data_IF_004861985559
#
_entry.id   IF_004861985559
#
_cell.length_a   1.000
_cell.length_b   1.000
_cell.length_c   1.000
_cell.angle_alpha   90.00
_cell.angle_beta   90.00
_cell.angle_gamma   90.00
#
_symmetry.space_group_name_H-M   'P 1'
#
loop_
_entity.id
_entity.type
_entity.pdbx_description
1 polymer ?
#
# COMPACT_ATOMS: atom_id res chain seq x y z
N UNK A 1 -14.44 -5.40 -8.30
CA UNK A 1 -13.46 -5.67 -9.32
C UNK A 1 -14.58 -6.51 -10.61
N UNK A 2 -14.72 -6.11 -11.82
CA UNK A 2 -15.53 -6.99 -12.90
C UNK A 2 -14.62 -8.18 -13.11
N UNK A 3 -13.70 -8.83 -12.88
CA UNK A 3 -13.17 -9.90 -12.66
C UNK A 3 -13.32 -10.60 -11.48
N UNK A 4 -13.29 -12.57 -11.66
CA UNK A 4 -13.51 -13.48 -10.56
C UNK A 4 -12.21 -14.21 -10.60
N UNK A 5 -11.46 -14.43 -9.68
CA UNK A 5 -10.09 -14.80 -9.33
C UNK A 5 -10.63 -16.38 -8.36
N UNK A 6 -10.36 -17.15 -9.26
CA UNK A 6 -10.69 -18.56 -8.34
C UNK A 6 -9.30 -19.25 -7.74
N UNK A 7 -9.30 -19.62 -6.43
CA UNK A 7 -8.06 -20.06 -6.01
C UNK A 7 -7.29 -18.92 -5.42
N UNK A 8 -6.20 -18.96 -4.46
CA UNK A 8 -5.39 -18.22 -3.52
C UNK A 8 -4.95 -17.13 -4.29
N UNK A 9 -4.90 -15.72 -4.16
CA UNK A 9 -4.09 -14.89 -5.00
C UNK A 9 -3.99 -13.67 -3.82
N UNK A 10 -2.24 -13.34 -4.42
CA UNK A 10 -1.73 -12.45 -3.27
C UNK A 10 -2.46 -11.19 -2.69
N UNK A 11 -3.16 -10.08 -3.78
CA UNK A 11 -3.99 -8.96 -3.61
C UNK A 11 -5.17 -9.26 -2.63
N UNK A 12 -6.25 -10.36 -2.45
CA UNK A 12 -7.36 -10.63 -1.94
C UNK A 12 -6.76 -11.25 -0.29
N UNK A 13 -5.70 -11.99 -0.60
CA UNK A 13 -4.84 -12.41 0.50
C UNK A 13 -4.54 -11.44 2.03
N UNK A 14 -3.61 -10.69 1.26
CA UNK A 14 -3.04 -9.29 2.01
C UNK A 14 -3.84 -8.61 2.31
N UNK A 15 -5.28 -8.27 1.87
CA UNK A 15 -6.47 -7.93 2.21
C UNK A 15 -6.92 -8.54 3.27
N UNK A 16 -6.97 -9.91 3.20
CA UNK A 16 -7.48 -10.59 4.03
C UNK A 16 -6.23 -10.40 5.63
N UNK A 17 -5.58 -10.83 5.27
CA UNK A 17 -4.41 -10.67 6.29
C UNK A 17 -4.60 -9.31 7.07
N UNK A 18 -4.78 -8.12 6.37
CA UNK A 18 -4.92 -7.11 6.74
C UNK A 18 -6.18 -7.11 7.55
N UNK A 19 -7.39 -7.19 7.69
CA UNK A 19 -8.54 -7.21 8.02
C UNK A 19 -8.88 -8.09 9.58
N UNK A 20 -8.02 -9.03 9.18
CA UNK A 20 -7.67 -9.81 10.49
C UNK A 20 -6.73 -9.40 11.28
N UNK A 21 -5.96 -8.37 11.19
CA UNK A 21 -5.03 -8.11 12.36
C UNK A 21 -5.78 -6.60 12.96
N UNK A 22 -6.28 -6.09 11.67
CA UNK A 22 -7.51 -4.86 11.83
C UNK A 22 -8.28 -5.27 13.02
N UNK A 23 -8.86 -6.20 12.56
CA UNK A 23 -9.98 -7.00 13.69
C UNK A 23 -9.60 -7.15 14.76
N UNK A 24 -8.19 -7.87 15.18
CA UNK A 24 -7.54 -8.09 16.24
C UNK A 24 -7.38 -6.67 17.25
N UNK A 25 -7.02 -5.43 16.76
CA UNK A 25 -6.60 -4.90 17.52
C UNK A 25 -8.08 -4.05 17.98
N UNK A 26 -9.04 -4.02 16.97
CA UNK A 26 -10.46 -3.26 17.86
C UNK A 26 -10.86 -4.72 18.62
N UNK A 27 -11.13 -5.68 18.75
CA UNK A 27 -11.22 -6.67 19.77
C UNK A 27 -10.78 -6.79 20.57
N UNK A 28 -9.57 -6.67 20.91
CA UNK A 28 -8.56 -6.17 22.13
C UNK A 28 -9.33 -4.89 22.70
N UNK A 29 -9.37 -3.90 22.41
CA UNK A 29 -10.01 -2.77 22.59
C UNK A 29 -11.61 -2.74 23.09
N UNK A 30 -12.26 -3.25 22.35
CA UNK A 30 -13.20 -3.90 22.80
C UNK A 30 -13.30 -5.10 24.52
N UNK A 31 -12.05 -5.75 24.47
CA UNK A 31 -11.85 -6.38 25.34
C UNK A 31 -12.40 -7.45 25.65
N UNK A 32 -12.80 -7.95 23.77
CA UNK A 32 -13.01 -9.76 23.60
C UNK A 32 -11.88 -10.09 23.10
N UNK A 33 -11.22 -10.81 24.05
CA UNK A 33 -10.15 -11.70 23.80
C UNK A 33 -10.68 -12.83 23.63
N UNK A 34 -11.13 -13.17 22.97
CA UNK A 34 -11.62 -14.90 22.13
C UNK A 34 -11.90 -14.60 20.81
N UNK A 35 -12.04 -13.59 20.31
CA UNK A 35 -12.19 -12.97 18.94
C UNK A 35 -11.08 -12.38 18.59
N UNK A 36 -10.09 -11.29 19.32
CA UNK A 36 -8.88 -11.26 19.20
C UNK A 36 -7.77 -12.79 18.75
N UNK A 37 -8.15 -13.51 19.54
CA UNK A 37 -7.50 -14.51 19.59
C UNK A 37 -7.51 -15.72 18.05
N UNK A 38 -8.87 -15.72 17.91
CA UNK A 38 -9.39 -15.86 16.75
C UNK A 38 -8.47 -15.31 15.57
N UNK A 39 -8.98 -14.26 15.12
CA UNK A 39 -8.37 -13.12 14.19
C UNK A 39 -6.45 -14.05 13.91
N UNK A 40 -6.23 -13.92 15.41
CA UNK A 40 -4.75 -13.70 15.45
C UNK A 40 -3.89 -15.35 15.01
N UNK A 41 -4.48 -16.07 15.35
CA UNK A 41 -4.40 -17.37 14.78
C UNK A 41 -4.84 -17.49 13.55
N UNK A 42 -5.83 -17.29 12.69
CA UNK A 42 -6.10 -16.90 11.23
C UNK A 42 -5.00 -16.38 10.46
N UNK A 43 -4.47 -14.86 10.55
CA UNK A 43 -3.42 -14.66 10.80
C UNK A 43 -2.28 -15.61 10.17
N UNK A 44 -1.96 -15.41 11.10
CA UNK A 44 -0.38 -15.93 11.67
C UNK A 44 -0.81 -17.66 10.42
N UNK A 45 -1.79 -18.25 10.55
CA UNK A 45 -1.70 -19.39 9.07
C UNK A 45 -1.67 -18.80 7.95
N UNK A 46 -2.43 -17.94 7.58
CA UNK A 46 -2.62 -17.42 6.58
C UNK A 46 -1.20 -16.83 5.96
N UNK A 47 -0.89 -15.71 6.83
CA UNK A 47 0.38 -15.47 6.52
C UNK A 47 1.56 -16.65 6.01
N UNK A 48 2.07 -17.26 7.10
CA UNK A 48 2.89 -18.32 7.12
C UNK A 48 2.49 -18.86 5.52
N UNK A 49 1.36 -19.10 5.24
CA UNK A 49 1.25 -20.37 4.06
C UNK A 49 0.70 -19.31 2.83
N UNK A 50 0.95 -18.04 2.78
CA UNK A 50 0.73 -17.44 1.87
C UNK A 50 2.51 -16.96 1.39
N UNK A 51 3.16 -16.82 2.20
CA UNK A 51 4.61 -16.85 2.22
C UNK A 51 4.78 -18.11 1.42
N UNK A 52 4.83 -19.38 1.94
CA UNK A 52 5.68 -20.66 1.54
C UNK A 52 4.86 -21.13 0.08
N UNK A 53 3.51 -20.74 -0.40
CA UNK A 53 2.78 -21.45 -1.48
C UNK A 53 2.94 -20.48 -2.00
N UNK A 54 2.75 -19.01 -2.01
CA UNK A 54 2.39 -18.08 -3.23
C UNK A 54 3.84 -17.19 -3.60
N UNK A 55 4.84 -16.88 -3.06
CA UNK A 55 5.98 -16.55 -3.13
C UNK A 55 6.75 -17.92 -3.80
N UNK A 56 7.39 -16.50 -5.18
CA UNK A 56 8.06 -17.49 -6.44
C UNK A 56 9.53 -17.58 -6.26
N UNK A 57 9.88 -16.62 -4.90
CA UNK A 57 11.20 -16.26 -4.90
C UNK A 57 11.82 -15.14 -5.38
N UNK A 58 10.52 -14.15 -5.90
CA UNK A 58 10.99 -12.70 -6.68
C UNK A 58 9.60 -12.08 -6.44
N UNK A 59 8.06 -12.91 -6.34
CA UNK A 59 6.94 -11.84 -5.94
C UNK A 59 6.28 -13.22 -5.83
N UNK A 60 4.62 -12.96 -5.31
CA UNK A 60 3.67 -13.85 -4.94
C UNK A 60 2.69 -13.82 -6.07
N UNK A 61 2.52 -14.94 -6.49
CA UNK A 61 1.75 -15.51 -7.86
C UNK A 61 0.27 -16.12 -7.24
N UNK A 62 -0.66 -16.27 -8.04
CA UNK A 62 -2.23 -16.55 -7.79
C UNK A 62 -2.01 -17.96 -8.13
N UNK A 63 -2.39 -18.74 -7.45
CA UNK A 63 -2.39 -20.29 -7.67
C UNK A 63 -4.11 -20.38 -8.21
N UNK A 64 -4.26 -21.18 -9.19
CA UNK A 64 -5.49 -20.87 -10.04
C UNK A 64 -6.60 -22.65 -9.58
N UNK A 65 -7.59 -22.45 -9.35
CA UNK A 65 -8.32 -23.47 -9.08
C UNK A 65 -9.47 -23.85 -10.03
N UNK A 66 -10.09 -24.91 -9.96
CA UNK A 66 -11.75 -24.93 -10.79
C UNK A 66 -12.51 -24.29 -10.25
N UNK A 67 -13.64 -23.49 -10.58
CA UNK A 67 -14.57 -22.75 -10.38
C UNK A 67 -15.72 -23.97 -9.37
N UNK A 68 -15.54 -25.04 -9.90
CA UNK A 68 -16.59 -26.13 -9.33
C UNK A 68 -16.05 -26.64 -8.19
N UNK A 69 -14.74 -27.30 -8.48
CA UNK A 69 -14.28 -28.38 -7.78
C UNK A 69 -13.52 -27.97 -7.10
N UNK A 70 -12.97 -26.63 -6.73
CA UNK A 70 -11.80 -26.50 -6.01
C UNK A 70 -10.39 -26.75 -6.43
N UNK A 71 -10.28 -27.65 -6.92
CA UNK A 71 -9.01 -28.07 -7.21
C UNK A 71 -7.72 -27.70 -7.83
N UNK A 72 -6.70 -27.79 -7.30
CA UNK A 72 -5.85 -26.58 -8.12
C UNK A 72 -5.71 -27.14 -10.17
N UNK A 73 -5.57 -26.02 -10.72
CA UNK A 73 -4.87 -26.44 -11.96
C UNK A 73 -3.66 -26.33 -12.30
N UNK A 74 -3.25 -27.24 -12.87
CA UNK A 74 -1.88 -27.71 -13.69
C UNK A 74 -1.69 -26.51 -14.78
N UNK A 75 -1.36 -25.28 -13.99
CA UNK A 75 -1.31 -23.62 -15.73
C UNK A 75 0.00 -24.53 -16.79
N UNK A 76 0.70 -25.94 -16.49
CA UNK A 76 2.15 -26.57 -17.22
C UNK A 76 1.52 -27.20 -18.22
N UNK A 77 -0.03 -27.95 -17.96
CA UNK A 77 -0.79 -28.89 -19.01
C UNK A 77 -1.63 -28.28 -20.14
N UNK A 78 -1.27 -28.38 -21.45
CA UNK A 78 -2.04 -27.69 -22.49
C UNK A 78 -3.26 -28.10 -22.23
N UNK A 79 -3.42 -29.93 -21.57
CA UNK A 79 -5.17 -29.72 -21.68
C UNK A 79 -5.84 -29.43 -20.54
N UNK A 80 -5.12 -28.95 -19.55
CA UNK A 80 -5.92 -27.92 -18.52
C UNK A 80 -6.95 -26.88 -19.17
N UNK A 81 -8.33 -27.21 -18.42
CA UNK A 81 -8.95 -25.76 -19.26
C UNK A 81 -8.78 -24.58 -17.99
N UNK A 82 -8.31 -23.38 -17.87
CA UNK A 82 -7.82 -22.65 -17.40
C UNK A 82 -8.89 -21.42 -17.22
N UNK A 83 -9.93 -21.03 -16.48
CA UNK A 83 -11.11 -19.79 -16.81
C UNK A 83 -10.11 -18.89 -16.82
N UNK A 84 -11.38 -18.30 -17.87
CA UNK A 84 -10.53 -16.77 -18.70
C UNK A 84 -10.52 -15.91 -17.40
N UNK A 85 -9.61 -14.52 -17.73
CA UNK A 85 -9.06 -13.74 -17.24
C UNK A 85 -8.76 -13.78 -15.21
N UNK A 86 -8.00 -14.92 -15.50
CA UNK A 86 -7.05 -15.56 -14.05
C UNK A 86 -5.59 -14.36 -14.52
N UNK A 87 -5.09 -14.19 -13.02
CA UNK A 87 -3.84 -13.34 -12.90
C UNK A 87 -2.83 -14.33 -13.23
N UNK A 88 -2.73 -15.60 -12.52
CA UNK A 88 -1.56 -16.75 -12.67
C UNK A 88 -0.58 -15.96 -12.12
N UNK A 89 0.94 -16.04 -13.12
CA UNK A 89 1.95 -16.35 -12.87
C UNK A 89 2.19 -14.42 -12.85
N UNK A 90 1.57 -14.03 -13.33
CA UNK A 90 1.36 -12.47 -13.34
C UNK A 90 2.12 -11.49 -11.97
N UNK A 91 3.01 -10.49 -12.20
CA UNK A 91 3.64 -9.72 -11.11
C UNK A 91 2.16 -8.92 -11.48
N UNK A 92 1.10 -8.68 -10.26
CA UNK A 92 0.48 -7.64 -10.40
C UNK A 92 0.98 -6.14 -9.32
N UNK A 93 0.92 -5.17 -10.29
CA UNK A 93 1.01 -4.25 -9.43
C UNK A 93 0.93 -4.10 -7.72
N UNK A 94 -0.47 -4.18 -7.56
CA UNK A 94 -1.26 -3.75 -6.17
C UNK A 94 -1.09 -5.27 -5.80
N UNK A 95 -0.42 -6.15 -6.05
CA UNK A 95 -0.09 -7.39 -5.27
C UNK A 95 -0.07 -7.72 -3.48
N UNK A 96 0.44 -6.61 -3.36
CA UNK A 96 0.88 -5.95 -2.06
C UNK A 96 -0.05 -4.86 -1.04
N UNK A 97 -1.11 -4.68 -1.94
CA UNK A 97 -1.96 -3.38 -1.52
C UNK A 97 -2.54 -3.51 -0.01
N UNK A 98 -2.95 -5.16 0.65
CA UNK A 98 -3.11 -4.96 2.10
C UNK A 98 -1.78 -4.59 2.70
N UNK A 99 -0.73 -4.86 2.61
CA UNK A 99 0.37 -4.62 3.37
C UNK A 99 0.36 -3.14 3.28
N UNK A 100 0.54 -2.25 1.82
CA UNK A 100 0.28 -0.85 2.24
C UNK A 100 -0.86 -0.19 3.26
N UNK A 101 -1.32 -0.77 3.27
CA UNK A 101 -2.67 -0.44 4.07
C UNK A 101 -2.58 -1.10 5.46
N UNK A 102 -2.26 -1.56 6.04
CA UNK A 102 -0.94 -2.11 7.31
C UNK A 102 0.01 -1.25 7.37
N UNK A 103 0.59 -0.83 6.69
CA UNK A 103 1.59 0.11 7.06
C UNK A 103 1.36 1.39 7.50
N UNK A 104 0.04 2.08 6.73
CA UNK A 104 -0.51 3.47 7.14
C UNK A 104 -1.67 3.49 8.31
N UNK A 105 -2.10 1.87 9.01
CA UNK A 105 -2.36 2.02 10.01
C UNK A 105 -1.75 1.50 11.29
N UNK A 106 -0.72 0.84 10.73
CA UNK A 106 0.48 0.90 11.81
C UNK A 106 0.16 -0.36 12.55
N UNK A 107 -0.45 -1.18 11.63
CA UNK A 107 -0.33 -2.99 11.56
C UNK A 107 0.66 -3.80 11.66
N UNK A 108 1.46 -3.18 11.09
CA UNK A 108 2.87 -3.84 10.96
C UNK A 108 2.66 -4.54 9.71
N UNK A 109 3.95 -5.76 9.83
CA UNK A 109 4.26 -6.48 8.54
C UNK A 109 3.08 -7.75 8.36
N UNK A 110 2.40 -7.86 7.59
CA UNK A 110 1.23 -8.77 7.35
C UNK A 110 1.80 -10.64 6.22
N UNK A 111 2.95 -10.10 6.11
CA UNK A 111 4.37 -11.49 5.57
C UNK A 111 5.44 -11.28 5.92
N UNK A 112 6.19 -12.10 5.09
CA UNK A 112 8.06 -11.58 5.22
C UNK A 112 7.88 -10.44 5.13
N UNK A 113 8.86 -9.87 5.52
CA UNK A 113 9.64 -8.23 5.14
C UNK A 113 10.50 -8.39 4.05
N UNK A 114 11.21 -9.37 4.17
CA UNK A 114 12.06 -9.76 2.65
C UNK A 114 11.52 -9.97 1.36
N UNK A 115 9.93 -10.76 1.49
CA UNK A 115 9.60 -11.44 0.56
C UNK A 115 8.62 -9.84 0.16
N UNK A 116 8.67 -9.48 0.74
CA UNK A 116 7.22 -7.95 1.17
C UNK A 116 8.75 -6.69 0.29
N UNK A 117 9.56 -7.06 0.41
CA UNK A 117 10.26 -5.76 0.06
C UNK A 117 11.18 -6.28 -1.45
N UNK A 118 11.35 -7.62 -1.78
CA UNK A 118 11.81 -8.14 -2.67
C UNK A 118 10.50 -8.44 -3.73
N UNK A 119 9.04 -7.97 -3.64
CA UNK A 119 8.51 -8.21 -4.50
C UNK A 119 7.85 -6.78 -4.95
N UNK A 120 8.71 -5.98 -4.21
CA UNK A 120 8.02 -4.34 -4.78
C UNK A 120 9.67 -3.79 -5.77
N UNK A 121 10.50 -4.62 -5.66
CA UNK A 121 11.75 -4.75 -7.06
C UNK A 121 10.93 -5.79 -7.70
N UNK A 122 10.53 -6.42 -7.83
CA UNK A 122 9.90 -7.42 -8.57
C UNK A 122 8.77 -6.06 -9.47
N UNK A 123 8.06 -5.93 -8.80
CA UNK A 123 7.11 -4.78 -9.63
C UNK A 123 8.26 -3.52 -10.65
N UNK A 124 8.92 -2.99 -9.55
CA UNK A 124 9.77 -1.85 -9.91
C UNK A 124 10.24 -2.81 -11.73
N UNK A 125 11.42 -3.86 -11.24
CA UNK A 125 11.99 -4.29 -12.64
C UNK A 125 10.94 -4.90 -13.70
N UNK A 126 9.74 -5.85 -13.43
CA UNK A 126 8.94 -5.98 -14.76
C UNK A 126 7.87 -5.08 -15.05
N UNK A 127 7.12 -4.00 -13.95
CA UNK A 127 5.98 -3.41 -14.32
C UNK A 127 6.37 -1.96 -14.99
N UNK A 128 7.56 -1.47 -14.42
CA UNK A 128 7.95 0.15 -14.87
C UNK A 128 8.30 -0.10 -16.47
N UNK A 129 7.62 1.00 -17.10
CA UNK A 129 7.98 0.74 -18.50
C UNK A 129 8.11 2.49 -18.85
N UNK A 130 9.54 2.60 -19.37
CA UNK A 130 10.00 3.99 -19.28
C UNK A 130 9.88 4.78 -20.37
N UNK A 131 9.02 4.13 -21.95
CA UNK A 131 8.49 4.40 -23.30
C UNK A 131 7.46 3.99 -23.27
N UNK A 132 6.03 4.26 -23.46
CA UNK A 132 5.21 3.23 -23.79
C UNK A 132 4.94 3.08 -25.37
N UNK A 133 5.35 4.03 -26.41
CA UNK A 133 5.55 3.99 -27.40
C UNK A 133 5.23 2.79 -28.43
N UNK A 134 5.62 1.94 -27.67
CA UNK A 134 5.90 0.69 -28.56
C UNK A 134 4.78 -0.82 -27.73
N UNK A 135 4.19 -0.16 -26.46
CA UNK A 135 3.40 -0.88 -25.46
C UNK A 135 1.91 -0.87 -26.07
N UNK A 136 1.37 -2.13 -26.96
CA UNK A 136 0.12 -2.69 -27.22
C UNK A 136 -0.70 -2.42 -25.85
N UNK A 137 -1.59 -1.59 -25.47
CA UNK A 137 -2.98 -1.84 -25.12
C UNK A 137 -4.54 -1.58 -25.97
N UNK A 138 -5.02 -3.37 -25.84
CA UNK A 138 -6.21 -3.39 -26.22
C UNK A 138 -7.52 -2.59 -25.57
N UNK A 139 -7.09 -2.28 -23.94
CA UNK A 139 -8.20 -1.52 -23.04
C UNK A 139 -8.01 0.47 -23.29
N UNK A 140 -8.51 0.47 -22.33
CA UNK A 140 -8.16 1.94 -21.89
C UNK A 140 -6.34 2.56 -22.03
N UNK A 141 -6.19 3.67 -22.48
CA UNK A 141 -4.68 4.27 -22.39
C UNK A 141 -4.50 5.47 -21.69
N UNK A 142 -4.00 4.93 -20.66
CA UNK A 142 -3.43 6.48 -19.75
C UNK A 142 -2.59 7.01 -19.83
N UNK A 143 -1.74 6.37 -20.35
CA UNK A 143 -0.32 6.59 -20.67
C UNK A 143 0.09 6.77 -22.35
N UNK A 144 0.68 7.83 -22.93
CA UNK A 144 0.82 7.97 -24.19
C UNK A 144 2.16 8.22 -24.92
N UNK A 145 2.45 7.42 -25.78
CA UNK A 145 3.93 8.00 -26.30
C UNK A 145 4.98 7.56 -25.32
N UNK A 146 5.82 8.87 -25.32
CA UNK A 146 7.40 8.56 -24.55
C UNK A 146 7.29 8.75 -23.06
N UNK A 147 6.01 8.69 -22.50
CA UNK A 147 4.95 8.97 -20.95
C UNK A 147 5.47 7.53 -20.45
N UNK A 148 6.28 7.70 -19.06
CA UNK A 148 6.16 6.20 -18.48
C UNK A 148 5.36 5.63 -16.75
N UNK A 149 5.45 4.72 -16.60
CA UNK A 149 3.93 4.19 -15.86
C UNK A 149 4.60 3.21 -15.25
N UNK A 150 3.94 2.38 -14.33
CA UNK A 150 3.71 0.87 -14.25
C UNK A 150 2.57 0.71 -14.58
N UNK A 151 2.78 -0.74 -15.15
CA UNK A 151 1.80 -1.62 -15.92
C UNK A 151 0.77 -1.96 -14.83
N UNK A 152 -0.61 -2.61 -15.28
CA UNK A 152 -0.92 -3.27 -13.91
C UNK A 152 -0.55 -4.85 -13.95
N UNK A 153 -0.07 -5.29 -14.54
CA UNK A 153 0.62 -7.08 -14.57
C UNK A 153 1.45 -7.00 -15.92
N UNK A 154 3.12 -7.87 -15.35
CA UNK A 154 3.88 -8.17 -16.30
C UNK A 154 3.69 -10.10 -16.18
N UNK A 155 4.25 -10.61 -16.68
CA UNK A 155 4.70 -12.54 -17.27
C UNK A 155 5.61 -12.31 -17.15
N UNK A 156 6.73 -12.08 -16.74
CA UNK A 156 8.25 -12.76 -17.13
C UNK A 156 8.30 -14.33 -17.11
N UNK A 157 7.60 -14.99 -16.44
CA UNK A 157 7.58 -16.42 -16.40
C UNK A 157 6.30 -17.16 -17.27
N UNK A 158 5.84 -16.46 -18.02
CA UNK A 158 5.06 -16.94 -18.97
C UNK A 158 3.37 -16.64 -18.74
N UNK A 159 2.75 -16.03 -19.71
CA UNK A 159 1.25 -15.45 -19.89
C UNK A 159 0.66 -16.33 -20.44
N UNK A 160 -0.72 -16.68 -19.56
CA UNK A 160 -1.69 -17.44 -20.05
C UNK A 160 -2.39 -16.20 -21.47
N UNK A 161 -3.15 -17.34 -22.06
CA UNK A 161 -3.95 -17.03 -23.59
C UNK A 161 -4.74 -15.26 -23.25
N UNK A 162 -5.90 -15.92 -22.08
CA UNK A 162 -6.54 -14.66 -21.50
C UNK A 162 -6.33 -14.60 -20.50
N UNK A 163 -5.82 -13.56 -19.98
CA UNK A 163 -4.95 -12.96 -19.06
C UNK A 163 -6.27 -12.09 -18.14
N UNK A 164 -6.14 -11.65 -17.02
CA UNK A 164 -6.93 -10.51 -16.24
C UNK A 164 -7.02 -9.61 -17.34
N UNK A 165 -7.90 -8.93 -17.29
CA UNK A 165 -8.42 -7.99 -18.71
C UNK A 165 -7.63 -6.77 -18.75
N UNK A 166 -7.29 -5.99 -17.66
CA UNK A 166 -6.67 -4.51 -17.37
C UNK A 166 -5.16 -4.66 -17.19
N UNK A 167 -4.75 -5.66 -17.83
CA UNK A 167 -3.19 -5.86 -17.37
C UNK A 167 -2.18 -4.94 -18.18
N UNK A 168 -2.87 -4.33 -19.16
CA UNK A 168 -2.08 -3.56 -20.21
C UNK A 168 -2.37 -2.33 -20.07
N UNK A 169 -3.00 -1.93 -19.42
CA UNK A 169 -3.73 -0.15 -18.49
C UNK A 169 -2.62 -0.20 -17.63
N UNK A 170 -2.37 1.41 -17.17
CA UNK A 170 -1.77 2.23 -16.53
C UNK A 170 -2.62 3.23 -15.50
N UNK A 171 -2.46 2.58 -14.06
CA UNK A 171 -3.87 3.27 -13.56
C UNK A 171 -3.36 4.09 -12.05
N UNK A 172 -3.06 5.12 -11.87
CA UNK A 172 -2.78 6.42 -11.00
C UNK A 172 -2.52 5.70 -9.24
N UNK A 173 -3.84 5.41 -8.98
CA UNK A 173 -3.93 4.87 -8.12
C UNK A 173 -3.57 3.43 -7.41
N UNK A 174 -3.19 2.84 -8.33
CA UNK A 174 -2.16 1.70 -8.57
C UNK A 174 -0.32 1.80 -8.51
N UNK A 175 -0.28 2.67 -9.37
CA UNK A 175 0.93 3.19 -9.32
C UNK A 175 1.47 3.78 -7.29
N UNK A 176 0.59 4.59 -7.18
CA UNK A 176 0.56 5.46 -5.84
C UNK A 176 0.60 4.11 -5.02
N UNK A 177 0.05 3.02 -4.88
CA UNK A 177 0.02 2.22 -3.84
C UNK A 177 1.06 1.40 -3.43
N UNK A 178 1.61 1.03 -4.64
CA UNK A 178 3.13 0.43 -5.24
C UNK A 178 3.94 1.33 -4.70
N UNK A 179 4.34 2.55 -5.22
CA UNK A 179 5.13 3.54 -4.79
C UNK A 179 4.93 3.80 -3.39
N UNK A 180 3.85 4.34 -2.64
CA UNK A 180 4.02 4.27 -1.07
C UNK A 180 4.33 2.96 -0.44
N UNK A 181 4.15 1.72 -1.20
CA UNK A 181 4.60 0.43 -0.25
C UNK A 181 6.10 0.53 -0.55
N UNK A 182 6.76 0.74 -1.45
CA UNK A 182 8.43 1.20 -1.78
C UNK A 182 8.52 1.91 -1.02
N UNK A 183 8.11 3.15 -0.39
CA UNK A 183 8.64 4.26 0.60
C UNK A 183 8.82 3.68 1.96
N UNK A 184 7.52 3.08 2.43
CA UNK A 184 7.73 1.97 3.99
C UNK A 184 8.56 0.86 3.86
N UNK A 185 9.17 0.23 2.49
CA UNK A 185 10.10 -0.33 2.72
C UNK A 185 11.61 0.13 2.25
N UNK A 186 11.71 1.67 2.45
CA UNK A 186 12.81 2.00 2.06
C UNK A 186 13.68 1.49 0.61
N UNK A 187 12.92 2.33 -0.25
CA UNK A 187 13.42 2.10 -1.48
C UNK A 187 12.71 3.45 -2.28
N UNK A 188 12.84 4.71 -1.58
CA UNK A 188 12.80 6.11 -1.54
C UNK A 188 13.05 6.72 -3.43
N UNK A 189 13.86 6.16 -3.64
CA UNK A 189 14.56 6.36 -5.21
C UNK A 189 13.42 5.73 -6.37
N UNK A 190 13.10 4.54 -5.96
CA UNK A 190 12.10 4.01 -6.79
C UNK A 190 10.83 4.49 -6.45
N UNK A 191 10.50 4.47 -5.64
CA UNK A 191 9.00 5.60 -5.12
C UNK A 191 9.11 6.76 -6.03
N UNK A 192 9.85 7.77 -5.67
CA UNK A 192 9.49 9.16 -6.39
C UNK A 192 9.99 8.62 -7.80
N UNK A 193 10.80 8.18 -8.04
CA UNK A 193 10.78 7.66 -9.72
C UNK A 193 9.31 7.40 -10.34
N UNK A 194 9.03 6.72 -9.46
CA UNK A 194 7.18 6.68 -9.94
C UNK A 194 6.38 7.26 -9.54
N UNK A 195 6.30 8.37 -8.70
CA UNK A 195 5.98 9.62 -8.49
C UNK A 195 5.64 9.98 -9.23
N UNK A 196 7.28 10.70 -9.85
CA UNK A 196 7.56 11.57 -10.80
C UNK A 196 7.09 11.61 -12.47
N UNK A 197 6.85 9.89 -12.78
CA UNK A 197 6.41 9.55 -13.85
C UNK A 197 4.84 10.23 -14.01
N UNK A 198 3.84 9.74 -13.09
CA UNK A 198 2.39 10.25 -12.51
C UNK A 198 2.61 11.82 -12.79
N UNK A 199 3.36 12.54 -12.19
CA UNK A 199 3.29 13.77 -12.39
C UNK A 199 3.53 14.49 -13.46
N UNK A 200 4.53 13.86 -14.20
CA UNK A 200 5.22 14.62 -15.69
C UNK A 200 4.18 14.16 -16.76
N UNK A 201 3.18 12.65 -16.20
CA UNK A 201 1.55 13.53 -17.45
C UNK A 201 0.88 13.91 -17.03
N UNK A 202 0.77 14.79 -16.07
CA UNK A 202 -0.28 15.69 -15.79
C UNK A 202 0.85 16.88 -14.86
N UNK A 203 1.21 17.33 -15.78
CA UNK A 203 2.30 18.67 -15.50
C UNK A 203 1.80 19.81 -16.08
N UNK A 204 0.14 20.24 -16.60
CA UNK A 204 -0.68 21.40 -16.95
C UNK A 204 -0.56 21.52 -18.17
N UNK A 205 0.69 21.04 -19.10
CA UNK A 205 1.16 21.18 -20.62
C UNK A 205 0.27 20.25 -21.58
N UNK A 206 0.65 18.64 -20.51
CA UNK A 206 -0.47 17.31 -21.48
C UNK A 206 -1.45 17.21 -20.53
N UNK A 207 -1.73 17.51 -19.46
CA UNK A 207 -2.71 17.17 -18.44
C UNK A 207 -3.20 17.77 -17.43
N UNK A 208 -4.25 18.09 -17.27
CA UNK A 208 -5.03 18.61 -15.80
C UNK A 208 -3.95 18.42 -14.56
N UNK A 209 -3.43 18.81 -13.37
CA UNK A 209 -2.28 18.20 -12.63
C UNK A 209 -2.95 18.13 -11.19
N UNK A 210 -4.66 18.05 -11.33
CA UNK A 210 -5.46 17.93 -10.06
C UNK A 210 -6.30 17.43 -10.83
N UNK A 211 -6.49 16.18 -12.32
CA UNK A 211 -7.29 15.47 -12.44
C UNK A 211 -6.22 14.08 -13.07
N UNK A 212 -6.19 13.39 -12.10
CA UNK A 212 -5.56 11.80 -13.07
C UNK A 212 -7.03 11.17 -13.28
N UNK A 213 -6.78 10.41 -14.46
CA UNK A 213 -8.45 9.50 -15.42
C UNK A 213 -8.22 8.28 -14.90
N UNK A 214 -9.14 7.67 -14.55
CA UNK A 214 -8.78 6.05 -15.07
C UNK A 214 -10.42 5.44 -15.33
N UNK A 215 -11.19 5.00 -14.73
CA UNK A 215 -12.67 5.18 -15.01
C UNK A 215 -13.15 6.54 -15.65
N UNK A 216 -12.67 7.51 -15.99
CA UNK A 216 -13.34 8.95 -16.46
C UNK A 216 -12.36 9.84 -15.46
N UNK A 217 -13.00 11.13 -15.64
CA UNK A 217 -12.51 12.15 -14.88
C UNK A 217 -12.99 12.36 -14.08
N UNK A 218 -12.08 13.00 -12.67
CA UNK A 218 -12.43 12.54 -11.16
C UNK A 218 -12.37 11.52 -10.26
N UNK A 219 -11.89 10.48 -10.98
CA UNK A 219 -11.77 8.95 -10.63
C UNK A 219 -11.07 9.36 -9.31
N UNK A 220 -11.66 8.99 -7.68
CA UNK A 220 -10.98 9.23 -6.28
C UNK A 220 -10.36 8.37 -6.17
N UNK A 221 -9.32 6.95 -7.03
CA UNK A 221 -7.87 6.20 -6.72
C UNK A 221 -6.93 7.09 -6.61
N UNK A 222 -7.32 8.32 -7.34
CA UNK A 222 -5.45 8.87 -7.24
C UNK A 222 -5.30 9.42 -5.78
N UNK A 223 -6.66 9.77 -5.17
CA UNK A 223 -5.84 10.07 -4.07
C UNK A 223 -5.28 9.35 -3.07
N UNK A 224 -4.99 8.04 -2.98
CA UNK A 224 -3.85 7.27 -2.85
C UNK A 224 -2.94 7.69 -3.04
N UNK A 225 -2.68 9.09 -3.26
CA UNK A 225 -1.14 9.96 -3.69
C UNK A 225 -0.74 10.56 -2.14
N UNK A 226 -2.06 11.16 -1.43
CA UNK A 226 -2.09 11.12 -0.41
C UNK A 226 -1.31 10.18 1.13
N UNK A 227 -0.99 9.39 0.73
CA UNK A 227 -0.44 8.16 1.46
C UNK A 227 1.09 8.53 1.55
N UNK A 228 1.51 9.20 0.55
CA UNK A 228 2.74 9.43 0.59
C UNK A 228 3.23 10.23 1.53
N UNK A 229 2.67 11.32 1.57
CA UNK A 229 2.23 12.34 2.93
C UNK A 229 2.72 11.24 4.22
N UNK A 230 1.90 10.60 4.44
CA UNK A 230 1.87 9.66 5.90
C UNK A 230 2.93 9.00 5.96
N UNK A 231 3.62 8.08 4.31
CA UNK A 231 4.93 7.00 4.61
C UNK A 231 6.06 8.11 4.55
N UNK A 232 6.19 9.02 4.28
CA UNK A 232 7.01 10.02 4.22
C UNK A 232 7.45 10.46 6.18
N UNK A 233 6.21 10.80 6.02
CA UNK A 233 6.93 11.47 7.76
C UNK A 233 5.98 10.40 8.68
N UNK A 234 6.24 9.01 8.38
CA UNK A 234 6.40 8.29 9.07
C UNK A 234 5.25 8.40 10.34
N UNK A 235 4.05 9.22 10.15
CA UNK A 235 2.93 9.25 10.70
C UNK A 235 2.43 8.28 11.41
N UNK A 236 2.30 7.69 12.57
CA UNK A 236 1.04 7.08 13.38
C UNK A 236 0.12 7.67 14.53
N UNK A 237 -1.03 7.11 14.74
CA UNK A 237 -1.88 7.71 15.98
C UNK A 237 -2.73 6.83 16.27
N UNK A 238 -2.39 6.89 17.79
CA UNK A 238 -3.41 5.71 18.29
C UNK A 238 -4.42 6.75 19.23
N UNK A 239 -5.65 6.70 19.05
CA UNK A 239 -6.56 7.33 19.49
C UNK A 239 -6.89 6.61 21.55
N UNK A 240 -6.73 4.90 20.96
CA UNK A 240 -7.19 4.18 22.44
C UNK A 240 -5.94 4.78 23.69
N UNK A 241 -4.51 4.35 22.95
CA UNK A 241 -3.26 4.44 23.57
C UNK A 241 -2.80 5.85 23.98
N UNK A 242 -3.24 6.99 23.43
CA UNK A 242 -3.28 8.15 23.07
C UNK A 242 -1.67 8.47 22.51
N UNK A 243 -1.05 8.34 21.72
CA UNK A 243 -0.12 7.78 21.16
C UNK A 243 0.44 8.54 19.66
N UNK A 244 1.26 9.26 19.62
CA UNK A 244 1.55 9.69 18.57
C UNK A 244 2.77 9.78 17.93
N UNK A 245 3.70 8.91 16.47
CA UNK A 245 4.99 9.00 16.12
C UNK A 245 4.76 9.67 14.69
N UNK A 246 5.79 10.47 14.40
CA UNK A 246 6.50 10.76 13.23
C UNK A 246 7.58 10.70 12.88
N UNK A 247 8.71 10.48 12.20
CA UNK A 247 10.05 10.74 11.56
C UNK A 247 11.10 11.62 12.41
N UNK A 248 12.01 11.21 12.18
CA UNK A 248 13.51 11.63 13.17
C UNK A 248 13.89 12.63 12.20
N UNK A 249 13.55 12.86 10.87
CA UNK A 249 14.24 13.36 9.72
C UNK A 249 13.48 14.98 9.63
N UNK A 250 14.11 15.97 10.32
CA UNK A 250 14.48 17.48 10.27
C UNK A 250 13.16 17.84 9.15
N UNK A 251 12.56 18.48 9.71
CA UNK A 251 11.05 19.20 8.51
C UNK A 251 10.26 19.82 9.32
N UNK A 252 8.61 20.19 8.79
CA UNK A 252 7.88 20.32 8.73
C UNK A 252 7.05 19.07 8.38
N UNK A 253 6.17 18.68 9.11
CA UNK A 253 5.12 17.80 8.53
C UNK A 253 3.77 17.51 8.75
N UNK A 254 2.46 17.12 7.46
CA UNK A 254 1.28 17.46 7.98
C UNK A 254 0.75 16.38 8.39
N UNK A 255 -0.09 16.44 9.91
CA UNK A 255 -0.67 15.48 10.74
C UNK A 255 -2.01 15.59 10.65
N UNK A 256 -2.90 14.41 11.05
CA UNK A 256 -4.51 14.05 10.96
C UNK A 256 -4.94 13.32 11.50
N UNK A 257 -5.50 12.73 12.62
CA UNK A 257 -6.32 12.38 13.34
C UNK A 257 -7.88 11.79 12.98
N UNK A 258 -8.70 12.58 12.25
CA UNK A 258 -9.33 12.79 11.87
C UNK A 258 -11.15 13.23 13.03
N UNK A 259 -10.04 14.00 14.20
CA UNK A 259 -10.80 14.74 14.54
C UNK A 259 -9.93 16.33 14.86
N UNK A 260 -8.75 16.10 14.83
CA UNK A 260 -7.77 17.32 15.02
C UNK A 260 -7.05 17.12 13.83
N UNK A 261 -6.39 18.18 13.05
CA UNK A 261 -5.32 18.03 12.54
C UNK A 261 -4.41 19.60 12.44
N UNK A 262 -2.62 19.26 12.19
CA UNK A 262 -2.02 20.79 12.52
C UNK A 262 -0.78 20.48 11.54
N UNK A 263 0.51 20.65 12.28
CA UNK A 263 1.55 20.77 11.72
C UNK A 263 2.70 20.24 12.83
N UNK A 264 3.62 19.63 12.76
CA UNK A 264 4.73 19.17 13.47
C UNK A 264 6.35 19.22 12.50
N UNK A 265 6.59 20.22 13.11
CA UNK A 265 8.08 20.63 13.16
C UNK A 265 9.24 19.78 13.76
N UNK A 266 10.07 19.37 13.15
CA UNK A 266 11.13 17.80 13.86
C UNK A 266 11.99 19.09 13.19
N UNK A 267 12.40 19.15 14.45
CA UNK A 267 14.22 19.37 14.47
C UNK A 267 15.57 18.87 15.26
N UNK A 268 16.30 18.86 15.40
CA UNK A 268 17.53 18.40 15.76
C UNK A 268 17.31 18.07 17.09
N UNK A 269 16.89 18.96 18.13
CA UNK A 269 17.12 18.48 19.62
C UNK A 269 15.30 18.65 19.85
N UNK A 270 14.74 19.08 19.04
CA UNK A 270 12.93 19.19 19.47
C UNK A 270 11.98 19.11 18.59
N UNK A 271 10.74 18.95 18.78
CA UNK A 271 9.68 18.66 18.33
C UNK A 271 8.40 19.58 18.59
N UNK A 272 7.77 20.25 17.77
CA UNK A 272 6.56 21.47 18.22
C UNK A 272 5.93 20.75 17.56
N UNK A 273 4.83 20.46 18.55
CA UNK A 273 3.34 20.27 17.69
C UNK A 273 2.14 21.37 17.75
N UNK A 274 1.78 22.15 16.66
CA UNK A 274 1.58 22.82 16.68
C UNK A 274 -0.25 22.30 15.96
N UNK A 275 -1.77 22.52 17.10
CA UNK A 275 -2.76 22.00 15.99
C UNK A 275 -3.71 23.06 15.69
N UNK A 276 -3.80 23.33 14.49
CA UNK A 276 -4.41 23.95 13.83
C UNK A 276 -6.25 24.03 13.79
N UNK A 277 -6.36 22.95 13.60
CA UNK A 277 -7.74 22.79 13.91
C UNK A 277 -7.96 21.25 15.34
N UNK A 278 -9.18 21.24 15.91
CA UNK A 278 -9.63 20.51 16.80
C UNK A 278 -8.69 20.44 18.12
N UNK A 279 -8.72 19.12 18.87
CA UNK A 279 -8.32 19.30 20.23
C UNK A 279 -7.18 17.94 20.38
N UNK A 280 -5.94 18.23 20.32
CA UNK A 280 -4.99 16.89 19.99
C UNK A 280 -4.91 15.89 21.68
N UNK A 281 -5.46 15.30 22.03
CA UNK A 281 -4.89 14.62 23.66
C UNK A 281 -3.80 13.25 23.27
N UNK A 282 -2.54 13.48 24.06
CA UNK A 282 -1.43 12.25 23.70
C UNK A 282 -0.93 12.48 25.54
N UNK A 283 -0.49 11.05 25.24
CA UNK A 283 0.19 10.40 26.62
C UNK A 283 1.24 9.77 26.43
N UNK A 284 1.90 9.56 25.32
CA UNK A 284 3.19 9.58 24.70
C UNK A 284 3.51 10.14 23.37
N UNK A 285 4.71 10.55 22.97
CA UNK A 285 5.01 10.62 21.60
C UNK A 285 6.75 9.73 21.32
N UNK A 286 6.67 9.30 20.02
CA UNK A 286 7.82 8.89 19.77
C UNK A 286 8.54 9.50 18.24
N UNK A 287 9.56 9.39 18.05
CA UNK A 287 10.48 9.71 16.77
C UNK A 287 10.55 8.25 16.24
N UNK A 288 11.15 8.05 14.91
CA UNK A 288 11.21 6.33 14.30
C UNK A 288 12.91 6.00 14.26
N UNK A 289 13.70 7.25 15.03
CA UNK A 289 14.89 6.53 15.66
C UNK A 289 14.92 5.85 17.05
N UNK A 290 13.86 5.36 17.61
CA UNK A 290 13.38 5.21 18.69
C UNK A 290 13.51 5.95 19.97
N UNK A 291 13.56 7.43 19.86
CA UNK A 291 13.50 8.65 20.66
C UNK A 291 12.00 8.57 21.13
N UNK A 292 11.85 8.46 22.86
CA UNK A 292 10.69 8.58 22.55
C UNK A 292 10.38 9.65 24.68
N UNK A 293 8.75 10.05 24.27
CA UNK A 293 8.53 10.74 25.67
C UNK A 293 7.66 10.80 26.08
N UNK A 294 7.30 9.91 27.75
CA UNK A 294 6.44 10.27 28.50
C UNK A 294 5.61 11.40 28.21
N UNK A 295 4.61 11.75 27.94
CA UNK A 295 3.70 13.16 28.21
C UNK A 295 3.13 13.14 29.54
N UNK A 296 3.02 11.85 30.31
CA UNK A 296 1.91 12.27 31.64
C UNK A 296 0.84 13.04 31.17
N UNK A 297 0.00 12.60 30.18
CA UNK A 297 -0.94 13.81 29.13
C UNK A 297 -0.80 14.70 29.36
N UNK A 298 -1.08 15.28 27.54
CA UNK A 298 -1.26 16.65 27.43
C UNK A 298 -2.21 16.50 26.59
N UNK A 299 -2.98 17.98 26.92
CA UNK A 299 -4.14 18.63 25.97
C UNK A 299 -3.76 19.41 25.33
N UNK A 300 -3.48 19.26 23.66
CA UNK A 300 -3.33 20.76 22.83
C UNK A 300 -4.70 21.16 21.91
N UNK A 301 -4.90 22.49 22.35
CA UNK A 301 -6.37 22.88 21.73
C UNK A 301 -5.55 23.95 20.64
N UNK A 302 -6.83 23.81 19.46
CA UNK A 302 -7.03 24.86 18.28
C UNK A 302 -6.16 26.11 18.41
N UNK A 303 -5.17 26.40 17.46
CA UNK A 303 -4.46 27.59 18.00
C UNK A 303 -3.38 27.50 18.79
N UNK A 304 -3.01 26.35 19.52
CA UNK A 304 -2.20 25.95 20.81
C UNK A 304 -1.09 25.25 19.59
N UNK A 305 0.12 25.34 20.50
CA UNK A 305 1.61 24.25 20.46
C UNK A 305 2.66 24.22 21.62
N UNK A 306 2.54 22.89 21.37
CA UNK A 306 3.63 22.36 22.32
C UNK A 306 5.06 21.66 22.15
N UNK A 307 6.23 21.86 22.68
CA UNK A 307 7.38 21.84 22.53
C UNK A 307 8.15 20.66 23.27
N UNK A 308 8.27 20.04 22.49
CA UNK A 308 8.93 18.90 23.34
C UNK A 308 10.99 18.44 22.72
N UNK A 309 10.88 18.42 23.81
CA UNK A 309 12.59 18.86 23.72
C UNK A 309 13.06 17.24 24.02
N UNK A 310 14.11 16.43 23.47
CA UNK A 310 14.33 14.90 23.33
C UNK A 310 15.67 15.13 24.22
#
# INVERSE_FOLDING_TARGET
MDVDYYGPNPQMGFWYMGALRAAEEMALAMKDQSFAGKCRRLFEQGSAWMDENLFNGEYYEHKITDPRTFEFLDVHDPNTSIPSFQLGRGCLVDQLVGQYMAHICGLGYLGNKAHIRTTLKSIMKYNYVEDFSRHFNNMRSYVMGDEAGLLMASWPNGRLEVPFPYFAEVMTGFEYSAAVGMIYENMEEEALKCIEAIRKRHDGAKRNPFSEPECGHHYARSMASWASVIALSEFQYSGTDKTMSVTSRPGTYFWSNGYAWGLCDVGDSSVKLEVLKGSLSLDKFSLSDGRKKNLKHIQVNEGESYIMTF
#
